data_IF_599664394670
#
_entry.id   IF_599664394670
#
_cell.length_a   1.000
_cell.length_b   1.000
_cell.length_c   1.000
_cell.angle_alpha   90.00
_cell.angle_beta   90.00
_cell.angle_gamma   90.00
#
_symmetry.space_group_name_H-M   'P 1'
#
loop_
_entity.id
_entity.type
_entity.pdbx_description
1 polymer ?
#
# COMPACT_ATOMS: atom_id res chain seq x y z
N UNK A 1 -56.16 39.10 -11.25
CA UNK A 1 -55.54 38.48 -10.26
C UNK A 1 -54.78 37.28 -10.64
N UNK A 2 -53.78 37.14 -10.80
CA UNK A 2 -52.37 36.31 -11.98
C UNK A 2 -51.83 35.52 -10.55
N UNK A 3 -52.41 34.11 -10.23
CA UNK A 3 -51.51 33.44 -9.45
C UNK A 3 -50.06 32.97 -10.08
N UNK A 4 -49.28 33.34 -9.52
CA UNK A 4 -47.58 32.77 -10.00
C UNK A 4 -47.52 31.86 -9.32
N UNK A 5 -47.69 30.43 -9.93
CA UNK A 5 -47.23 28.87 -9.13
C UNK A 5 -45.74 28.54 -9.49
N UNK A 6 -44.77 29.20 -8.09
CA UNK A 6 -43.19 28.97 -8.17
C UNK A 6 -43.17 27.27 -8.25
N UNK A 7 -42.84 26.66 -9.27
CA UNK A 7 -42.17 25.22 -9.12
C UNK A 7 -40.82 25.32 -8.48
N UNK A 8 -41.07 24.86 -6.92
CA UNK A 8 -39.81 24.95 -6.44
C UNK A 8 -39.38 23.26 -6.74
N UNK A 9 -38.09 23.34 -7.77
CA UNK A 9 -37.38 22.43 -8.08
C UNK A 9 -36.33 21.78 -7.41
N UNK A 10 -36.97 20.15 -6.56
CA UNK A 10 -35.88 20.09 -5.43
C UNK A 10 -34.80 19.04 -6.20
N UNK A 11 -34.15 19.31 -6.63
CA UNK A 11 -33.19 18.52 -7.16
C UNK A 11 -32.41 17.97 -6.24
N UNK A 12 -32.63 16.55 -5.87
CA UNK A 12 -32.14 15.62 -4.79
C UNK A 12 -30.85 15.02 -5.52
N UNK A 13 -29.54 15.38 -4.61
CA UNK A 13 -28.29 14.65 -5.17
C UNK A 13 -28.19 13.44 -4.60
N UNK A 14 -28.54 12.67 -5.69
CA UNK A 14 -28.53 11.23 -5.17
C UNK A 14 -26.60 11.05 -4.54
N UNK A 15 -25.62 11.20 -3.69
CA UNK A 15 -24.76 10.74 -3.80
C UNK A 15 -24.89 9.21 -3.35
N UNK A 16 -24.11 8.64 -4.61
CA UNK A 16 -24.33 7.19 -4.68
C UNK A 16 -22.76 6.73 -3.65
N UNK A 17 -23.19 6.52 -2.48
CA UNK A 17 -21.91 6.06 -1.52
C UNK A 17 -21.48 4.99 -2.49
N UNK A 18 -20.64 4.63 -3.03
CA UNK A 18 -19.38 3.52 -3.71
C UNK A 18 -19.19 2.57 -2.02
N UNK A 19 -20.09 1.62 -1.60
CA UNK A 19 -19.86 0.67 -1.11
C UNK A 19 -18.55 -0.29 -1.86
N UNK A 20 -17.34 0.35 -1.49
CA UNK A 20 -16.13 -0.22 -2.10
C UNK A 20 -16.08 -1.85 -0.91
N UNK A 21 -16.16 -3.08 -1.29
CA UNK A 21 -15.70 -3.85 -0.73
C UNK A 21 -14.69 -4.00 -0.44
N UNK A 22 -14.01 -4.60 0.67
CA UNK A 22 -12.63 -4.62 1.13
C UNK A 22 -12.05 -5.85 0.25
N UNK A 23 -10.42 -5.41 -0.89
CA UNK A 23 -10.51 -6.43 -1.12
C UNK A 23 -9.11 -6.74 -0.74
N UNK A 24 -8.60 -8.26 -1.32
CA UNK A 24 -6.74 -9.03 -0.76
C UNK A 24 -6.16 -8.97 -2.16
N UNK A 25 -4.93 -9.00 -2.14
CA UNK A 25 -4.22 -8.65 -2.78
C UNK A 25 -2.88 -9.51 -2.62
N UNK A 26 -2.79 -10.35 -3.25
CA UNK A 26 -1.73 -11.19 -2.76
C UNK A 26 -0.68 -10.99 -3.69
N UNK A 27 0.86 -11.39 -2.39
CA UNK A 27 2.37 -10.90 -2.91
C UNK A 27 3.07 -12.01 -2.92
N UNK A 28 3.67 -12.22 -3.86
CA UNK A 28 4.55 -13.50 -3.72
C UNK A 28 5.68 -13.48 -3.59
N UNK A 29 6.96 -14.28 -3.08
CA UNK A 29 8.19 -14.10 -2.70
C UNK A 29 8.57 -14.95 -4.14
N UNK A 30 9.36 -14.27 -4.99
CA UNK A 30 10.00 -14.67 -6.24
C UNK A 30 11.48 -15.18 -5.94
N UNK A 31 11.72 -15.87 -6.52
CA UNK A 31 13.35 -16.69 -6.62
C UNK A 31 14.59 -15.82 -7.30
N UNK A 32 13.98 -14.26 -7.40
CA UNK A 32 14.66 -13.28 -7.85
C UNK A 32 15.10 -12.53 -6.82
N UNK A 33 15.08 -12.97 -5.36
CA UNK A 33 15.30 -11.93 -3.91
C UNK A 33 14.53 -10.61 -4.23
N UNK A 34 13.14 -10.84 -4.83
CA UNK A 34 12.28 -9.74 -4.44
C UNK A 34 10.41 -10.26 -4.54
N UNK A 35 9.70 -9.12 -4.20
CA UNK A 35 8.16 -9.38 -3.91
C UNK A 35 7.78 -9.34 -5.44
N UNK A 36 6.79 -10.37 -6.02
CA UNK A 36 6.02 -10.06 -6.83
C UNK A 36 5.56 -8.57 -7.54
N UNK A 37 4.73 -7.95 -6.23
CA UNK A 37 4.19 -7.05 -6.68
C UNK A 37 5.21 -5.61 -5.47
N UNK A 38 6.51 -4.96 -6.10
CA UNK A 38 6.79 -4.42 -5.25
C UNK A 38 6.43 -3.02 -4.46
N UNK A 39 5.61 -2.66 -5.65
CA UNK A 39 4.61 -1.35 -5.46
C UNK A 39 2.85 -1.45 -5.35
N UNK A 40 2.37 -2.11 -4.25
CA UNK A 40 0.70 -1.98 -3.82
C UNK A 40 0.10 -0.61 -3.89
N UNK A 41 -1.20 -0.23 -4.32
CA UNK A 41 -2.01 0.84 -4.19
C UNK A 41 -3.29 -0.29 -4.06
N UNK A 42 -3.68 0.00 -2.62
CA UNK A 42 -4.80 -0.30 -2.00
C UNK A 42 -5.41 0.54 -1.21
N UNK A 43 -6.82 0.48 -1.21
CA UNK A 43 -7.92 1.09 0.01
C UNK A 43 -8.15 0.00 0.90
N UNK A 44 -8.39 1.86 2.14
CA UNK A 44 -8.62 1.55 3.42
C UNK A 44 -9.93 0.59 3.51
N UNK A 45 -8.84 -0.83 4.26
CA UNK A 45 -9.41 -1.51 5.12
C UNK A 45 -9.16 -2.99 4.05
N UNK A 46 -9.00 -3.07 3.11
CA UNK A 46 -8.10 -4.11 2.08
C UNK A 46 -6.82 -4.74 2.62
N UNK A 47 -6.99 -5.97 2.43
CA UNK A 47 -5.55 -6.90 2.91
C UNK A 47 -4.70 -7.46 2.01
N UNK A 48 -3.33 -7.20 2.83
CA UNK A 48 -2.43 -7.79 1.83
C UNK A 48 -1.90 -8.86 2.41
N UNK A 49 -1.92 -10.19 1.77
CA UNK A 49 -1.40 -11.42 1.92
C UNK A 49 0.06 -11.43 1.23
N UNK A 50 1.27 -12.31 1.49
CA UNK A 50 2.08 -12.41 1.52
C UNK A 50 2.25 -14.06 1.50
N UNK A 51 2.43 -14.72 0.21
CA UNK A 51 2.65 -16.14 0.15
C UNK A 51 4.45 -16.72 -0.22
N UNK A 52 4.34 -17.59 0.92
CA UNK A 52 5.90 -18.16 0.65
C UNK A 52 6.11 -19.48 -0.21
N UNK A 53 5.72 -18.24 -1.43
CA UNK A 53 5.89 -19.44 -2.74
C UNK A 53 7.53 -19.69 -2.99
N UNK A 54 8.83 -18.99 -2.64
CA UNK A 54 10.01 -19.02 -2.72
C UNK A 54 10.53 -18.75 -1.04
N UNK A 55 11.63 -19.84 -0.58
CA UNK A 55 12.30 -20.22 0.44
C UNK A 55 12.89 -18.94 0.66
N UNK A 56 13.56 -18.61 2.09
CA UNK A 56 14.67 -18.09 2.34
C UNK A 56 14.41 -16.32 2.77
N UNK A 57 12.96 -15.86 2.33
CA UNK A 57 12.26 -14.53 2.68
C UNK A 57 11.19 -14.50 3.75
N UNK A 58 10.79 -13.45 4.14
CA UNK A 58 10.04 -12.64 5.12
C UNK A 58 9.63 -11.53 4.95
N UNK A 59 8.82 -10.81 5.34
CA UNK A 59 7.94 -9.17 5.68
C UNK A 59 8.03 -9.06 6.76
N UNK A 60 9.39 -7.63 6.96
CA UNK A 60 8.76 -6.88 8.03
C UNK A 60 8.96 -5.42 7.78
N UNK A 61 8.12 -4.75 8.50
CA UNK A 61 7.71 -3.76 8.28
C UNK A 61 8.84 -2.71 8.81
N UNK A 62 9.66 -1.93 8.00
CA UNK A 62 10.17 -0.38 8.21
C UNK A 62 9.70 0.65 8.92
N UNK A 63 8.45 1.21 7.77
CA UNK A 63 7.97 2.42 8.57
C UNK A 63 6.87 2.49 8.04
N UNK A 64 5.94 3.27 8.43
CA UNK A 64 4.92 3.38 8.35
C UNK A 64 3.41 3.79 9.17
N UNK A 65 2.25 4.08 8.97
CA UNK A 65 1.35 4.76 10.18
C UNK A 65 1.08 3.77 11.15
N UNK A 66 0.81 4.07 12.49
CA UNK A 66 0.76 3.01 13.42
C UNK A 66 1.51 1.55 12.88
N UNK A 67 2.34 1.57 13.48
CA UNK A 67 3.31 0.23 12.92
C UNK A 67 2.76 -0.23 14.37
N UNK A 68 2.78 -0.18 15.51
CA UNK A 68 2.50 -0.52 16.66
C UNK A 68 0.86 -1.69 16.51
N UNK A 69 0.28 -1.32 15.73
CA UNK A 69 -1.27 -1.96 15.27
C UNK A 69 -1.27 -2.97 14.40
N UNK A 70 0.16 -3.31 13.52
CA UNK A 70 0.31 -4.50 12.40
C UNK A 70 1.28 -5.57 13.19
N UNK A 71 0.82 -6.62 12.41
CA UNK A 71 1.85 -7.69 13.14
C UNK A 71 3.23 -7.53 12.08
N UNK A 72 3.92 -6.85 12.61
CA UNK A 72 5.00 -6.10 12.11
C UNK A 72 6.66 -7.14 11.32
N UNK A 73 6.55 -7.89 11.63
CA UNK A 73 7.78 -9.11 11.30
C UNK A 73 7.18 -10.42 11.06
N UNK A 74 6.86 -11.08 10.00
CA UNK A 74 6.69 -12.61 10.05
C UNK A 74 8.01 -13.71 10.32
N UNK A 75 7.89 -14.59 10.25
CA UNK A 75 9.04 -15.55 10.50
C UNK A 75 8.94 -15.75 8.59
N UNK A 76 10.66 -16.62 8.79
CA UNK A 76 10.78 -16.90 7.51
C UNK A 76 10.26 -18.07 6.86
N UNK A 77 10.01 -18.04 5.62
CA UNK A 77 9.07 -18.93 4.55
C UNK A 77 7.32 -18.88 5.50
N UNK A 78 7.18 -18.09 6.19
CA UNK A 78 5.68 -17.71 6.43
C UNK A 78 4.61 -17.17 5.73
N UNK A 79 3.38 -17.62 5.70
CA UNK A 79 2.17 -16.99 5.18
C UNK A 79 2.50 -15.39 6.25
N UNK A 80 1.94 -14.51 5.29
CA UNK A 80 1.42 -13.60 6.26
C UNK A 80 0.44 -12.47 5.88
N UNK A 81 -0.41 -11.90 6.94
CA UNK A 81 -1.45 -11.36 6.43
C UNK A 81 -1.88 -10.20 7.06
N UNK A 82 -1.87 -9.08 6.40
CA UNK A 82 -2.05 -7.58 7.15
C UNK A 82 -3.24 -6.61 6.67
N UNK A 83 -4.39 -6.58 7.64
CA UNK A 83 -5.41 -5.24 7.23
C UNK A 83 -5.02 -3.59 7.19
N UNK A 84 -4.85 -3.18 6.23
CA UNK A 84 -4.31 -1.71 6.47
C UNK A 84 -5.87 -0.92 6.53
N UNK A 85 -5.90 -0.32 8.05
CA UNK A 85 -6.65 0.62 8.56
C UNK A 85 -6.53 2.30 8.77
N UNK A 86 -5.28 2.17 8.28
CA UNK A 86 -4.47 3.53 8.45
C UNK A 86 -4.24 3.81 7.07
N UNK A 87 -4.33 5.49 6.28
CA UNK A 87 -4.02 5.66 5.27
C UNK A 87 -2.61 6.00 4.90
N UNK A 88 -2.14 6.14 4.10
CA UNK A 88 0.18 6.29 4.12
C UNK A 88 0.61 5.27 3.53
N UNK A 89 1.74 5.77 3.35
CA UNK A 89 2.82 4.82 2.71
C UNK A 89 3.54 4.04 3.70
N UNK A 90 3.70 2.71 3.23
CA UNK A 90 4.27 1.63 4.31
C UNK A 90 5.36 0.92 3.43
N UNK A 91 6.66 1.24 4.09
CA UNK A 91 7.63 0.39 3.64
C UNK A 91 8.03 -1.08 4.42
N UNK A 92 8.39 -1.91 3.59
CA UNK A 92 8.32 -2.92 3.85
C UNK A 92 10.03 -3.97 3.12
N UNK A 93 10.58 -4.86 4.11
CA UNK A 93 11.85 -5.47 3.63
C UNK A 93 11.23 -6.90 3.90
N UNK A 94 12.37 -7.82 3.23
CA UNK A 94 12.95 -9.06 3.51
C UNK A 94 14.32 -8.90 5.02
N UNK A 95 14.18 -9.37 5.56
CA UNK A 95 14.96 -9.74 6.80
C UNK A 95 16.60 -9.97 6.54
N UNK A 96 16.28 -11.22 5.79
CA UNK A 96 17.83 -11.40 4.81
C UNK A 96 18.27 -10.71 3.71
N UNK A 97 17.41 -10.41 2.72
CA UNK A 97 17.52 -9.30 1.41
C UNK A 97 17.39 -8.53 1.83
N UNK A 98 17.06 -7.60 2.75
CA UNK A 98 16.69 -6.46 2.36
C UNK A 98 17.46 -4.80 2.09
N UNK A 99 18.88 -5.62 2.71
CA UNK A 99 20.19 -4.95 2.28
C UNK A 99 20.87 -5.07 0.88
N UNK A 100 20.20 -5.67 0.30
CA UNK A 100 20.30 -6.04 -1.44
C UNK A 100 19.44 -5.39 -2.19
N UNK A 101 17.90 -4.82 -1.40
CA UNK A 101 17.06 -3.80 -2.53
C UNK A 101 15.85 -5.30 -2.38
N UNK A 102 15.45 -6.11 -1.63
CA UNK A 102 14.42 -6.82 -1.56
C UNK A 102 13.47 -5.95 -0.23
N UNK A 103 13.10 -4.91 -0.78
CA UNK A 103 12.00 -4.06 -0.58
C UNK A 103 10.52 -3.57 -1.10
N UNK A 104 9.68 -3.61 -0.42
CA UNK A 104 8.42 -3.22 -1.04
C UNK A 104 8.15 -1.67 -0.41
N UNK A 105 6.54 -1.44 -1.54
CA UNK A 105 5.76 -0.09 -0.90
C UNK A 105 4.35 -0.72 -0.98
N UNK A 106 4.03 0.01 0.60
CA UNK A 106 2.29 -0.14 0.42
C UNK A 106 1.59 1.15 0.38
N UNK A 107 0.66 1.70 -0.84
CA UNK A 107 -0.05 2.93 -0.65
C UNK A 107 -1.40 2.91 -0.33
N UNK A 108 -1.86 2.75 0.86
CA UNK A 108 -2.83 3.11 1.52
C UNK A 108 -4.07 4.14 1.21
N UNK A 109 -4.43 4.44 0.60
CA UNK A 109 -5.62 5.58 0.18
C UNK A 109 -5.42 6.78 -0.87
N UNK A 110 -4.34 6.25 -1.39
CA UNK A 110 -3.38 7.35 -2.17
C UNK A 110 -3.10 8.04 -1.58
N UNK A 111 -3.06 7.98 -0.03
CA UNK A 111 -2.31 9.22 0.68
C UNK A 111 -0.98 8.74 0.65
N UNK A 112 0.00 10.16 0.70
CA UNK A 112 1.59 10.15 0.42
C UNK A 112 1.94 11.06 1.96
N UNK A 113 1.37 11.91 2.69
CA UNK A 113 1.25 12.40 4.10
C UNK A 113 2.84 12.02 4.90
N UNK A 114 2.73 10.95 4.97
CA UNK A 114 4.24 10.31 5.29
C UNK A 114 5.56 10.20 4.44
N UNK A 115 5.32 10.52 3.27
CA UNK A 115 6.29 9.84 2.04
C UNK A 115 7.86 10.91 2.57
N UNK A 116 7.84 11.70 3.00
CA UNK A 116 9.03 12.45 3.58
C UNK A 116 9.46 11.64 4.97
N UNK A 117 8.86 11.17 5.49
CA UNK A 117 9.69 10.21 6.74
C UNK A 117 10.27 9.08 5.99
N UNK A 118 9.50 8.23 4.97
CA UNK A 118 9.90 7.40 4.69
C UNK A 118 11.11 7.13 3.57
N UNK A 119 11.49 8.64 3.15
CA UNK A 119 12.88 8.62 2.63
C UNK A 119 13.59 8.89 3.37
N UNK A 120 13.34 9.67 4.55
CA UNK A 120 14.49 9.27 5.52
C UNK A 120 15.12 8.60 6.17
N UNK A 121 14.50 7.01 6.53
CA UNK A 121 14.78 5.74 6.42
C UNK A 121 16.01 5.47 6.27
N UNK A 122 17.24 5.10 6.87
CA UNK A 122 18.23 4.11 7.18
C UNK A 122 18.54 3.14 6.29
N UNK A 123 19.05 2.98 4.89
CA UNK A 123 19.10 1.94 4.16
C UNK A 123 20.41 2.19 3.77
N UNK A 124 20.76 0.73 3.63
CA UNK A 124 22.21 0.47 2.35
C UNK A 124 22.30 1.38 0.98
N UNK A 125 23.20 1.22 0.12
CA UNK A 125 23.28 2.38 -0.63
C UNK A 125 22.14 1.52 -2.05
N UNK A 126 22.51 0.13 -2.00
CA UNK A 126 21.07 -0.69 -3.03
C UNK A 126 20.23 0.05 -2.60
N UNK A 127 19.59 -0.87 -1.60
CA UNK A 127 18.17 -0.12 -1.02
C UNK A 127 17.59 0.91 -1.48
N UNK A 128 18.29 2.17 -0.63
CA UNK A 128 18.01 3.49 -0.96
C UNK A 128 17.91 3.70 -2.61
N UNK A 129 18.55 2.90 -3.09
CA UNK A 129 18.14 3.39 -4.45
C UNK A 129 17.09 2.56 -5.41
N UNK A 130 16.68 0.91 -4.63
CA UNK A 130 15.67 0.58 -4.97
C UNK A 130 14.73 1.57 -4.39
N UNK A 131 14.26 1.93 -2.91
CA UNK A 131 13.28 2.99 -2.53
C UNK A 131 13.04 3.91 -3.38
N UNK A 132 14.38 4.77 -4.52
CA UNK A 132 14.04 5.39 -5.18
C UNK A 132 13.19 5.82 -6.27
N UNK A 133 13.33 4.20 -6.76
CA UNK A 133 12.87 3.84 -7.99
C UNK A 133 11.76 3.56 -7.70
N UNK A 134 11.04 2.97 -5.99
CA UNK A 134 9.74 2.35 -5.50
C UNK A 134 8.80 3.29 -5.36
N UNK A 135 9.58 4.64 -5.22
CA UNK A 135 8.31 6.13 -4.81
C UNK A 135 8.65 6.65 -5.91
N UNK A 136 9.08 6.64 -7.25
CA UNK A 136 8.98 6.87 -8.50
C UNK A 136 7.66 6.18 -9.49
N UNK A 137 7.72 5.03 -9.16
CA UNK A 137 6.54 4.03 -9.47
C UNK A 137 5.09 4.39 -8.73
N UNK A 138 5.59 4.60 -7.41
CA UNK A 138 4.29 4.90 -6.69
C UNK A 138 3.09 6.25 -7.19
N UNK A 139 4.27 7.38 -7.13
CA UNK A 139 3.81 8.65 -7.61
C UNK A 139 3.32 9.03 -8.80
N UNK A 140 3.92 7.52 -9.92
CA UNK A 140 3.56 8.04 -11.53
C UNK A 140 1.69 7.68 -11.40
N UNK A 141 1.54 8.29 -12.02
CA UNK A 141 -0.14 8.24 -12.15
C UNK A 141 -0.41 6.83 -13.36
N UNK A 142 -0.86 5.87 -13.15
CA UNK A 142 -1.63 4.67 -13.89
C UNK A 142 -2.26 5.76 -15.08
N UNK A 143 -1.87 5.83 -16.62
CA UNK A 143 -2.19 6.40 -17.22
C UNK A 143 -3.18 5.33 -17.56
N UNK A 144 -4.61 5.48 -16.91
CA UNK A 144 -5.61 4.38 -17.68
C UNK A 144 -5.70 4.32 -18.93
N UNK A 145 -5.56 3.66 -19.95
CA UNK A 145 -6.23 3.77 -21.25
C UNK A 145 -7.36 3.54 -21.04
#
# INVERSE_FOLDING_TARGET
MRFFLSLLSILTFLTFARLTLAETVQIEFTDQDSYSIEVAKIDLGDTIEWLPTNKGHNVEFLAGPKLNTLSRKSEIDAFHSVVFKHPGVYLYQCTPHGNMGMLGLIIVGEDFHNLESIKKIELSRVSASVLKRLIRIAQSRTNSL
#
